data_IF_313462582088
#
_entry.id   IF_313462582088
#
_cell.length_a   1.000
_cell.length_b   1.000
_cell.length_c   1.000
_cell.angle_alpha   90.00
_cell.angle_beta   90.00
_cell.angle_gamma   90.00
#
_symmetry.space_group_name_H-M   'P 1'
#
loop_
_entity.id
_entity.type
_entity.pdbx_description
1 polymer ?
#
# COMPACT_ATOMS: atom_id res chain seq x y z
N UNK A 1 -5.59 -73.01 29.23
CA UNK A 1 -4.71 -71.59 29.41
C UNK A 1 -5.53 -71.20 27.88
N UNK A 2 -5.85 -69.97 28.10
CA UNK A 2 -6.16 -68.93 27.16
C UNK A 2 -5.36 -67.43 27.18
N UNK A 3 -5.12 -67.59 25.95
CA UNK A 3 -4.58 -66.22 25.39
C UNK A 3 -5.75 -65.28 25.07
N UNK A 4 -5.92 -64.10 25.76
CA UNK A 4 -6.47 -63.05 25.25
C UNK A 4 -5.60 -62.26 24.38
N UNK A 5 -6.10 -62.20 23.19
CA UNK A 5 -5.54 -61.18 21.83
C UNK A 5 -6.27 -59.82 21.76
N UNK A 6 -5.28 -58.97 22.87
CA UNK A 6 -5.75 -57.63 22.55
C UNK A 6 -5.67 -56.76 20.99
N UNK A 7 -7.18 -56.57 20.41
CA UNK A 7 -7.30 -56.14 19.38
C UNK A 7 -6.85 -54.41 19.79
N UNK A 8 -6.12 -54.26 19.01
CA UNK A 8 -5.57 -52.21 18.85
C UNK A 8 -7.23 -51.97 17.91
N UNK A 9 -7.61 -50.38 18.53
CA UNK A 9 -8.45 -50.35 17.75
C UNK A 9 -8.26 -49.35 16.40
N UNK A 10 -8.58 -49.75 15.47
CA UNK A 10 -8.45 -48.73 14.10
C UNK A 10 -8.48 -47.45 14.41
N UNK A 11 -7.22 -46.65 13.80
CA UNK A 11 -7.24 -45.39 14.35
C UNK A 11 -8.30 -44.75 12.72
N UNK A 12 -9.36 -44.30 12.91
CA UNK A 12 -10.07 -44.19 11.90
C UNK A 12 -9.62 -42.98 11.33
N UNK A 13 -9.17 -42.42 9.92
CA UNK A 13 -8.51 -41.40 9.10
C UNK A 13 -9.51 -40.49 9.75
N UNK A 14 -9.03 -39.31 10.07
CA UNK A 14 -9.48 -37.97 9.59
C UNK A 14 -9.23 -37.37 8.36
N UNK A 15 -10.31 -37.71 7.59
CA UNK A 15 -9.96 -36.90 6.58
C UNK A 15 -9.90 -35.43 6.14
N UNK A 16 -8.49 -35.85 6.10
CA UNK A 16 -8.08 -33.95 5.45
C UNK A 16 -8.94 -33.07 5.06
N UNK A 17 -9.40 -32.16 5.57
CA UNK A 17 -10.70 -31.25 5.67
C UNK A 17 -9.48 -30.29 4.69
N UNK A 18 -10.08 -30.64 3.02
CA UNK A 18 -8.94 -29.76 2.42
C UNK A 18 -9.31 -28.37 2.41
N UNK A 19 -7.78 -27.50 3.18
CA UNK A 19 -8.19 -26.01 3.76
C UNK A 19 -8.66 -25.27 2.46
N UNK A 20 -9.43 -24.82 2.01
CA UNK A 20 -9.70 -23.89 1.24
C UNK A 20 -9.31 -22.31 1.30
N UNK A 21 -8.07 -22.18 0.46
CA UNK A 21 -7.46 -20.48 0.69
C UNK A 21 -8.24 -19.46 0.41
N UNK A 22 -9.90 -19.95 -0.01
CA UNK A 22 -10.53 -18.45 -0.31
C UNK A 22 -11.97 -19.61 0.33
N UNK A 23 -12.84 -18.83 1.51
CA UNK A 23 -13.83 -19.50 1.85
C UNK A 23 -15.11 -18.45 0.80
N UNK A 24 -15.89 -19.38 1.29
CA UNK A 24 -17.41 -19.06 0.35
C UNK A 24 -17.68 -17.28 0.59
N UNK A 25 -17.76 -17.14 1.87
CA UNK A 25 -18.32 -15.31 2.51
C UNK A 25 -17.06 -14.72 2.15
N UNK A 26 -15.82 -15.35 1.64
CA UNK A 26 -14.67 -14.44 1.92
C UNK A 26 -14.40 -14.38 -0.21
N UNK A 27 -15.27 -15.26 -0.87
CA UNK A 27 -15.06 -15.01 -2.36
C UNK A 27 -16.25 -14.42 -2.39
N UNK A 28 -17.34 -13.98 -2.14
CA UNK A 28 -18.88 -12.76 -2.18
C UNK A 28 -18.15 -11.69 -1.86
N UNK A 29 -17.35 -11.22 -0.99
CA UNK A 29 -17.03 -10.24 -0.80
C UNK A 29 -15.54 -9.84 -1.03
N UNK A 30 -14.74 -10.42 -2.10
CA UNK A 30 -13.80 -10.18 -3.04
C UNK A 30 -14.70 -9.75 -4.43
N UNK A 31 -15.57 -10.62 -4.56
CA UNK A 31 -16.37 -10.04 -5.86
C UNK A 31 -16.86 -8.29 -5.76
N UNK A 32 -17.57 -8.41 -3.98
CA UNK A 32 -18.20 -7.28 -3.99
C UNK A 32 -16.80 -5.94 -4.12
N UNK A 33 -15.59 -5.99 -3.75
CA UNK A 33 -14.50 -5.31 -3.44
C UNK A 33 -14.28 -5.27 -4.76
N UNK A 34 -13.37 -6.12 -5.80
CA UNK A 34 -13.80 -5.96 -7.07
C UNK A 34 -14.56 -4.87 -7.95
N UNK A 35 -15.92 -5.21 -8.07
CA UNK A 35 -16.75 -4.15 -8.60
C UNK A 35 -16.73 -2.80 -8.09
N UNK A 36 -16.45 -2.65 -6.19
CA UNK A 36 -15.72 -1.28 -6.67
C UNK A 36 -14.14 -0.63 -6.31
N UNK A 37 -13.65 -1.67 -6.94
CA UNK A 37 -12.44 -1.28 -6.64
C UNK A 37 -12.47 -0.46 -8.48
N UNK A 38 -12.85 -1.99 -9.32
CA UNK A 38 -13.20 -1.21 -10.63
C UNK A 38 -13.32 0.04 -11.03
N UNK A 39 -14.65 0.99 -10.23
CA UNK A 39 -15.20 1.87 -9.86
C UNK A 39 -13.92 2.90 -9.88
N UNK A 40 -13.58 2.32 -8.68
CA UNK A 40 -12.40 3.59 -8.26
C UNK A 40 -11.17 3.73 -9.70
N UNK A 41 -10.27 2.92 -9.75
CA UNK A 41 -9.27 2.81 -10.62
C UNK A 41 -9.79 3.46 -12.00
N UNK A 42 -10.77 3.54 -12.62
CA UNK A 42 -11.21 3.99 -13.82
C UNK A 42 -11.29 5.73 -13.23
N UNK A 43 -11.71 5.71 -12.48
CA UNK A 43 -11.35 7.64 -11.88
C UNK A 43 -9.92 7.90 -11.73
N UNK A 44 -9.47 7.36 -11.43
CA UNK A 44 -7.49 8.10 -10.97
C UNK A 44 -7.17 8.44 -11.75
N UNK A 45 -7.12 8.04 -13.09
CA UNK A 45 -6.69 9.19 -14.14
C UNK A 45 -7.05 10.24 -14.70
N UNK A 46 -8.57 10.04 -14.64
CA UNK A 46 -9.23 10.78 -14.89
C UNK A 46 -9.69 12.37 -13.77
N UNK A 47 -9.50 11.94 -12.85
CA UNK A 47 -9.83 13.12 -11.66
C UNK A 47 -9.29 14.24 -11.87
N UNK A 48 -7.64 14.56 -12.43
CA UNK A 48 -7.36 16.02 -12.64
C UNK A 48 -7.76 16.33 -14.10
N UNK A 49 -8.41 15.77 -14.66
CA UNK A 49 -8.80 16.10 -16.33
C UNK A 49 -10.79 16.41 -16.04
N UNK A 50 -11.09 15.86 -15.44
CA UNK A 50 -12.71 16.01 -15.19
C UNK A 50 -12.63 17.21 -13.93
N UNK A 51 -11.85 17.43 -13.10
CA UNK A 51 -11.76 18.71 -12.22
C UNK A 51 -10.82 20.20 -13.38
N UNK A 52 -10.47 19.56 -13.94
CA UNK A 52 -10.06 20.90 -15.01
C UNK A 52 -11.14 21.43 -15.87
N UNK A 53 -11.89 20.63 -16.80
CA UNK A 53 -13.15 20.58 -17.55
C UNK A 53 -14.44 20.87 -16.92
N UNK A 54 -14.17 21.41 -14.89
CA UNK A 54 -15.10 21.95 -14.62
C UNK A 54 -14.08 23.82 -14.19
N UNK A 55 -13.69 23.97 -14.90
CA UNK A 55 -13.09 25.28 -14.87
C UNK A 55 -11.91 25.33 -14.24
N UNK A 56 -11.76 24.45 -13.60
CA UNK A 56 -10.12 24.71 -12.58
C UNK A 56 -8.80 24.58 -13.50
N UNK A 57 -7.89 25.85 -12.92
CA UNK A 57 -6.35 25.67 -13.88
C UNK A 57 -5.46 24.67 -13.48
N UNK A 58 -4.66 23.93 -13.86
CA UNK A 58 -3.74 23.48 -13.15
C UNK A 58 -3.25 23.76 -12.05
N UNK A 59 -2.70 24.87 -11.73
CA UNK A 59 -2.31 24.90 -9.87
C UNK A 59 -3.74 24.67 -8.79
N UNK A 60 -5.13 24.92 -9.11
CA UNK A 60 -6.30 25.27 -8.80
C UNK A 60 -6.31 23.28 -8.49
N UNK A 61 -5.97 22.86 -9.75
CA UNK A 61 -5.68 21.09 -9.86
C UNK A 61 -4.72 20.43 -8.77
N UNK A 62 -3.58 21.16 -8.49
CA UNK A 62 -2.67 20.78 -7.82
C UNK A 62 -3.36 21.20 -6.24
N UNK A 63 -4.38 22.51 -5.60
CA UNK A 63 -4.78 22.83 -4.59
C UNK A 63 -5.85 21.58 -3.91
N UNK A 64 -6.75 21.47 -5.37
CA UNK A 64 -7.63 20.53 -5.16
C UNK A 64 -7.11 18.50 -4.51
N UNK A 65 -6.10 18.32 -5.03
CA UNK A 65 -5.48 17.29 -4.39
C UNK A 65 -4.67 17.23 -2.99
N UNK A 66 -4.34 18.45 -3.13
CA UNK A 66 -4.02 18.48 -1.30
C UNK A 66 -4.96 18.83 -0.22
N UNK A 67 -5.64 19.53 -0.50
CA UNK A 67 -7.08 20.12 0.30
C UNK A 67 -7.50 18.47 0.70
N UNK A 68 -8.25 17.60 -0.82
CA UNK A 68 -8.57 16.58 -0.80
C UNK A 68 -7.46 15.65 -0.09
N UNK A 69 -6.69 15.04 0.40
CA UNK A 69 -5.60 14.28 1.21
C UNK A 69 -5.31 14.72 1.94
N UNK A 70 -5.92 15.91 2.97
CA UNK A 70 -5.89 15.71 4.72
C UNK A 70 -6.99 14.90 5.20
N UNK A 71 -8.34 14.72 4.67
CA UNK A 71 -9.34 14.15 5.03
C UNK A 71 -8.47 12.68 4.72
N UNK A 72 -8.28 11.48 4.17
CA UNK A 72 -7.75 10.12 4.27
C UNK A 72 -6.73 10.52 5.38
N UNK A 73 -5.74 11.34 5.49
CA UNK A 73 -4.55 11.50 6.88
C UNK A 73 -5.69 11.80 8.17
N UNK A 74 -6.61 12.41 8.25
CA UNK A 74 -7.25 12.39 9.65
C UNK A 74 -8.13 11.37 10.13
N UNK A 75 -8.81 10.84 8.82
CA UNK A 75 -9.46 10.06 9.60
C UNK A 75 -9.02 8.70 9.51
N UNK A 76 -8.05 8.29 8.36
CA UNK A 76 -7.65 7.05 8.44
C UNK A 76 -7.25 6.04 9.66
N UNK A 77 -6.69 6.71 11.15
CA UNK A 77 -6.83 6.20 12.41
C UNK A 77 -8.03 5.86 12.54
N UNK A 78 -8.83 7.09 12.80
CA UNK A 78 -10.19 7.05 13.16
C UNK A 78 -11.15 5.58 13.02
N UNK A 79 -11.01 5.32 11.33
CA UNK A 79 -11.90 4.48 10.48
C UNK A 79 -11.09 2.75 11.12
N UNK A 80 -10.31 2.83 11.79
CA UNK A 80 -9.78 1.66 11.93
C UNK A 80 -10.07 1.20 13.53
N UNK A 81 -9.66 2.71 14.42
CA UNK A 81 -10.83 2.59 15.67
C UNK A 81 -12.26 1.93 15.95
N UNK A 82 -12.90 2.78 14.59
CA UNK A 82 -14.76 2.08 14.54
C UNK A 82 -14.68 1.23 13.48
N UNK A 83 -14.25 0.10 13.25
CA UNK A 83 -14.07 -0.95 13.09
C UNK A 83 -14.04 -1.80 13.52
N UNK A 84 -13.38 -1.62 14.65
CA UNK A 84 -12.58 -2.58 15.39
C UNK A 84 -14.23 -2.61 16.91
N UNK A 85 -14.37 -1.47 16.80
CA UNK A 85 -15.86 -1.21 17.55
C UNK A 85 -17.18 -1.85 17.71
N UNK A 86 -17.51 -1.43 15.76
CA UNK A 86 -18.49 -1.59 15.31
C UNK A 86 -18.80 -3.00 14.53
N UNK A 87 -17.47 -3.23 14.58
CA UNK A 87 -17.67 -4.66 13.61
C UNK A 87 -16.80 -4.60 12.06
N UNK A 88 -16.25 -5.17 11.22
CA UNK A 88 -15.74 -5.06 10.53
C UNK A 88 -16.63 -4.61 9.13
N UNK A 89 -17.45 -5.71 9.12
CA UNK A 89 -18.46 -5.48 7.35
C UNK A 89 -19.61 -4.28 7.52
N UNK A 90 -20.12 -4.04 9.21
CA UNK A 90 -20.67 -2.54 9.66
C UNK A 90 -20.02 -2.16 9.26
N UNK A 91 -18.56 -1.53 9.51
CA UNK A 91 -17.45 -0.03 9.47
C UNK A 91 -17.59 0.01 7.58
N UNK A 92 -17.44 -1.64 6.96
CA UNK A 92 -17.49 -1.24 5.38
C UNK A 92 -18.76 -0.42 5.07
N UNK A 93 -19.45 -1.39 5.47
CA UNK A 93 -21.08 -0.96 5.08
C UNK A 93 -21.11 1.10 5.45
N UNK A 94 -20.63 1.37 6.60
CA UNK A 94 -20.92 3.15 6.60
C UNK A 94 -20.01 3.68 5.50
N UNK A 95 -18.32 3.38 5.63
CA UNK A 95 -18.18 3.82 3.88
C UNK A 95 -18.38 4.04 2.86
N UNK A 96 -19.16 2.52 2.84
CA UNK A 96 -19.95 2.16 1.35
C UNK A 96 -20.90 3.53 1.19
N UNK A 97 -21.70 3.62 2.41
CA UNK A 97 -22.81 5.16 1.75
C UNK A 97 -21.48 6.09 1.74
N UNK A 98 -20.96 6.75 2.81
CA UNK A 98 -20.19 7.65 2.05
C UNK A 98 -19.69 8.08 0.93
N UNK A 99 -19.24 6.39 0.25
CA UNK A 99 -18.70 6.35 -1.07
C UNK A 99 -19.83 6.80 -2.11
N UNK A 100 -20.76 5.80 -1.90
CA UNK A 100 -21.84 6.44 -3.10
C UNK A 100 -21.88 7.81 -2.94
N UNK A 101 -22.86 8.54 -1.90
CA UNK A 101 -22.82 10.02 -2.03
C UNK A 101 -21.91 10.87 -2.92
N UNK A 102 -20.46 10.20 -2.53
CA UNK A 102 -19.37 10.62 -3.42
C UNK A 102 -19.79 10.84 -4.96
N UNK A 103 -19.84 9.43 -5.36
CA UNK A 103 -20.20 9.14 -6.72
C UNK A 103 -21.05 9.63 -6.83
N UNK A 104 -22.48 10.25 -6.68
CA UNK A 104 -23.34 10.96 -6.93
C UNK A 104 -22.96 12.15 -7.23
N UNK A 105 -22.31 13.10 -6.38
CA UNK A 105 -22.06 14.33 -6.02
C UNK A 105 -20.72 14.16 -7.26
N UNK A 106 -19.93 13.42 -7.91
CA UNK A 106 -18.82 13.69 -9.35
C UNK A 106 -20.00 13.64 -10.30
N UNK A 107 -21.07 13.08 -10.12
CA UNK A 107 -21.75 13.24 -11.48
C UNK A 107 -22.61 14.96 -11.77
N UNK A 108 -22.58 15.08 -10.45
CA UNK A 108 -23.95 16.26 -10.53
C UNK A 108 -23.23 17.67 -10.26
N UNK A 109 -21.61 17.27 -10.21
CA UNK A 109 -20.88 18.98 -10.05
C UNK A 109 -20.79 19.58 -10.81
N UNK A 110 -21.22 21.06 -10.31
CA UNK A 110 -21.20 22.10 -10.94
C UNK A 110 -20.02 22.65 -11.12
N UNK A 111 -18.74 22.55 -9.97
CA UNK A 111 -17.74 23.58 -9.99
C UNK A 111 -16.77 22.43 -9.86
N UNK A 112 -15.24 23.02 -10.02
CA UNK A 112 -14.66 21.91 -9.55
C UNK A 112 -14.07 22.18 -7.66
N UNK A 113 -14.48 23.27 -7.16
CA UNK A 113 -14.84 23.71 -6.03
C UNK A 113 -15.56 22.55 -5.03
N UNK A 114 -16.89 22.22 -5.43
CA UNK A 114 -17.72 21.32 -5.68
C UNK A 114 -16.88 19.77 -5.36
N UNK A 115 -16.58 19.51 -6.63
CA UNK A 115 -15.45 18.54 -6.39
C UNK A 115 -14.57 18.23 -4.96
N UNK A 116 -14.14 18.93 -4.18
CA UNK A 116 -13.47 18.95 -2.88
C UNK A 116 -14.59 18.49 -2.39
N UNK A 117 -15.62 19.12 -1.50
CA UNK A 117 -16.51 18.23 -1.04
C UNK A 117 -17.18 16.84 -1.14
N UNK A 118 -16.86 16.81 -2.64
CA UNK A 118 -17.46 15.21 -3.09
C UNK A 118 -16.33 14.45 -2.72
N UNK A 119 -14.87 14.59 -3.30
CA UNK A 119 -13.97 13.44 -2.48
C UNK A 119 -13.82 13.94 -1.35
N UNK A 120 -13.89 14.86 -0.41
CA UNK A 120 -13.79 14.65 0.40
C UNK A 120 -14.24 13.42 1.24
N UNK A 121 -16.25 13.68 1.00
CA UNK A 121 -16.74 12.62 1.15
C UNK A 121 -16.44 11.52 0.90
N UNK A 122 -16.04 11.01 -0.33
CA UNK A 122 -15.65 9.76 -1.04
C UNK A 122 -14.32 9.13 -0.38
N UNK A 123 -13.80 10.27 0.08
CA UNK A 123 -12.45 9.46 1.05
C UNK A 123 -12.88 9.09 2.13
N UNK A 124 -14.20 9.33 2.64
CA UNK A 124 -14.25 8.72 4.27
C UNK A 124 -14.22 7.14 3.86
N UNK A 125 -15.26 6.87 2.75
CA UNK A 125 -15.30 5.31 2.38
C UNK A 125 -13.73 4.58 2.42
N UNK A 126 -12.58 5.38 1.99
CA UNK A 126 -11.28 4.71 2.17
C UNK A 126 -11.21 4.40 3.54
N UNK A 127 -10.82 5.42 4.22
CA UNK A 127 -10.52 5.20 5.68
C UNK A 127 -11.43 3.95 6.63
N UNK A 128 -12.18 3.50 6.21
CA UNK A 128 -13.53 2.75 6.88
C UNK A 128 -12.96 1.49 5.88
N UNK A 129 -13.27 1.65 5.08
CA UNK A 129 -13.04 -0.03 4.42
C UNK A 129 -11.76 -0.58 4.17
N UNK A 130 -10.31 0.21 4.11
CA UNK A 130 -9.51 -0.06 4.18
C UNK A 130 -8.58 -0.63 4.86
N UNK A 131 -8.65 -0.63 6.24
CA UNK A 131 -8.33 -0.98 7.60
C UNK A 131 -9.56 -2.29 8.19
N UNK A 132 -10.89 -2.02 7.60
CA UNK A 132 -11.53 -3.35 7.89
C UNK A 132 -11.59 -5.10 6.75
N UNK A 133 -11.05 -4.27 5.74
CA UNK A 133 -11.02 -4.82 4.42
C UNK A 133 -9.60 -5.92 4.60
N UNK A 134 -8.70 -5.51 5.38
CA UNK A 134 -7.46 -5.92 5.95
C UNK A 134 -7.31 -7.28 6.88
N UNK A 135 -8.11 -6.61 8.12
CA UNK A 135 -8.48 -7.04 9.61
C UNK A 135 -9.98 -8.50 9.07
N UNK A 136 -10.38 -7.91 7.60
CA UNK A 136 -11.97 -8.96 7.56
C UNK A 136 -11.19 -10.31 6.58
N UNK A 137 -9.99 -10.11 5.84
CA UNK A 137 -9.60 -11.28 5.26
C UNK A 137 -8.08 -11.94 6.41
N UNK A 138 -7.87 -11.11 6.78
CA UNK A 138 -6.81 -11.79 7.75
C UNK A 138 -7.63 -13.31 8.91
N UNK A 139 -9.22 -12.48 9.28
CA UNK A 139 -9.95 -12.99 10.50
C UNK A 139 -10.59 -14.48 9.63
N UNK A 140 -10.66 -14.30 8.21
CA UNK A 140 -11.27 -15.57 7.25
C UNK A 140 -10.15 -16.16 7.13
N UNK A 141 -9.11 -15.97 6.96
CA UNK A 141 -7.81 -16.73 6.58
C UNK A 141 -7.41 -17.73 8.14
N UNK A 142 -6.78 -18.85 7.95
CA UNK A 142 -5.92 -19.57 8.85
C UNK A 142 -5.13 -19.39 8.93
N UNK A 143 -4.16 -19.08 10.15
CA UNK A 143 -3.06 -18.75 10.25
C UNK A 143 -1.86 -18.98 9.41
N UNK A 144 -1.97 -20.69 8.76
CA UNK A 144 -1.23 -21.03 7.71
C UNK A 144 -1.49 -20.69 6.65
N UNK A 145 -2.52 -20.18 6.18
CA UNK A 145 -2.78 -20.02 4.96
C UNK A 145 -2.83 -18.54 4.86
N UNK A 146 -2.45 -18.23 5.56
CA UNK A 146 -3.05 -15.80 5.93
C UNK A 146 -2.14 -15.79 4.59
N UNK A 147 -0.61 -15.81 4.73
CA UNK A 147 0.20 -15.01 3.68
C UNK A 147 -0.06 -15.45 1.79
N UNK A 148 -1.04 -16.70 1.79
CA UNK A 148 -1.15 -17.02 0.70
C UNK A 148 -2.53 -16.56 0.14
N UNK A 149 -3.68 -16.59 0.80
CA UNK A 149 -4.77 -15.75 1.11
C UNK A 149 -4.65 -14.44 0.51
N UNK A 150 -3.45 -13.27 1.03
CA UNK A 150 -3.32 -11.98 0.93
C UNK A 150 -2.76 -12.08 -0.45
N UNK A 151 -2.04 -12.68 -0.49
CA UNK A 151 -1.48 -12.66 -2.27
C UNK A 151 -2.05 -12.91 -3.32
N UNK A 152 -2.83 -14.03 -2.90
CA UNK A 152 -4.27 -13.91 -3.82
C UNK A 152 -5.04 -12.92 -3.67
N UNK A 153 -5.29 -12.15 -3.05
CA UNK A 153 -6.17 -11.32 -3.05
C UNK A 153 -5.23 -9.89 -3.54
N UNK A 154 -4.12 -10.03 -3.39
CA UNK A 154 -3.29 -8.69 -3.95
C UNK A 154 -3.19 -8.90 -5.68
N UNK A 155 -2.88 -10.13 -6.06
CA UNK A 155 -2.55 -10.72 -7.45
C UNK A 155 -4.25 -10.63 -7.85
N UNK A 156 -5.48 -10.72 -7.44
CA UNK A 156 -7.21 -9.94 -7.93
C UNK A 156 -6.88 -8.49 -8.38
N UNK A 157 -6.49 -7.99 -6.86
CA UNK A 157 -6.74 -6.06 -7.00
C UNK A 157 -5.75 -5.83 -8.11
N UNK A 158 -4.59 -6.47 -8.72
CA UNK A 158 -3.29 -5.67 -9.43
C UNK A 158 -4.09 -6.41 -10.92
N UNK A 159 -5.03 -7.78 -11.14
CA UNK A 159 -6.21 -7.29 -12.36
C UNK A 159 -6.68 -6.18 -12.23
N UNK A 160 -8.10 -5.79 -11.24
CA UNK A 160 -8.63 -4.33 -11.77
C UNK A 160 -8.00 -3.21 -12.18
N UNK A 161 -6.60 -3.69 -11.46
CA UNK A 161 -5.79 -1.71 -11.35
C UNK A 161 -5.22 -1.91 -13.20
N UNK A 162 -5.07 -2.93 -13.97
CA UNK A 162 -4.84 -3.79 -15.10
C UNK A 162 -6.17 -3.14 -16.02
N UNK A 163 -7.63 -3.41 -15.75
CA UNK A 163 -8.61 -3.01 -16.89
C UNK A 163 -9.41 -1.98 -16.32
N UNK A 164 -9.36 -1.20 -14.91
CA UNK A 164 -10.19 -0.01 -14.30
C UNK A 164 -9.45 1.41 -15.58
N UNK A 165 -8.63 1.65 -15.01
CA UNK A 165 -7.88 3.10 -15.89
C UNK A 165 -8.38 3.05 -17.26
N UNK A 166 -8.47 1.89 -17.85
CA UNK A 166 -8.29 1.76 -19.62
C UNK A 166 -9.67 1.87 -19.97
N UNK A 167 -10.60 1.12 -19.32
CA UNK A 167 -12.04 1.52 -18.81
C UNK A 167 -12.66 2.88 -18.54
N UNK A 168 -11.54 3.54 -17.54
CA UNK A 168 -12.61 4.85 -17.36
C UNK A 168 -11.81 5.79 -18.63
N UNK A 169 -10.89 5.32 -19.33
CA UNK A 169 -10.57 6.67 -20.43
C UNK A 169 -11.45 6.08 -21.35
N UNK A 170 -11.82 5.08 -21.53
CA UNK A 170 -12.22 4.32 -23.12
C UNK A 170 -14.05 4.99 -22.47
N UNK A 171 -14.52 5.33 -21.59
CA UNK A 171 -15.94 5.45 -21.32
C UNK A 171 -15.81 6.66 -21.37
N UNK A 172 -14.98 7.80 -20.84
CA UNK A 172 -14.78 9.22 -20.52
C UNK A 172 -14.69 10.11 -22.02
N UNK A 173 -13.97 8.79 -22.86
CA UNK A 173 -13.72 9.81 -23.93
C UNK A 173 -15.26 9.61 -25.23
N UNK A 174 -15.61 8.42 -25.14
CA UNK A 174 -16.64 8.14 -25.93
C UNK A 174 -17.82 8.94 -24.75
N UNK A 175 -18.15 8.92 -24.07
CA UNK A 175 -19.28 9.42 -23.53
C UNK A 175 -19.66 10.27 -22.34
N UNK A 176 -17.96 10.82 -22.28
CA UNK A 176 -17.83 12.20 -21.53
C UNK A 176 -16.99 11.85 -19.22
N UNK A 177 -17.26 12.54 -18.58
CA UNK A 177 -16.40 12.61 -17.49
C UNK A 177 -17.44 12.13 -16.58
N UNK A 178 -18.72 12.30 -16.83
CA UNK A 178 -19.90 12.35 -16.31
C UNK A 178 -20.93 11.31 -16.09
N UNK A 179 -20.73 10.23 -17.14
CA UNK A 179 -21.58 8.87 -17.53
C UNK A 179 -20.20 7.88 -17.22
N UNK A 180 -19.06 8.58 -17.32
CA UNK A 180 -18.18 7.54 -16.61
C UNK A 180 -18.00 7.23 -15.04
N UNK A 181 -18.64 8.65 -14.52
CA UNK A 181 -18.85 8.55 -12.79
C UNK A 181 -20.14 7.67 -12.52
N UNK A 182 -20.83 7.53 -13.35
CA UNK A 182 -22.24 6.83 -13.20
C UNK A 182 -21.96 5.51 -13.72
N UNK A 183 -21.18 5.17 -14.07
CA UNK A 183 -20.73 3.68 -14.27
C UNK A 183 -20.03 3.30 -12.86
N UNK A 184 -19.17 4.20 -12.65
CA UNK A 184 -18.48 3.95 -11.54
C UNK A 184 -19.44 4.19 -10.28
N UNK A 185 -20.38 4.71 -10.49
CA UNK A 185 -21.79 4.65 -9.61
C UNK A 185 -22.02 3.51 -9.33
N UNK A 186 -22.31 3.05 -10.44
CA UNK A 186 -23.77 1.51 -10.74
C UNK A 186 -22.42 0.59 -10.62
N UNK A 187 -21.10 0.34 -10.86
CA UNK A 187 -20.46 -0.68 -9.85
C UNK A 187 -19.78 -0.64 -8.40
N UNK A 188 -20.13 0.73 -8.12
CA UNK A 188 -20.01 0.95 -6.83
C UNK A 188 -21.52 0.43 -5.86
N UNK A 189 -22.61 0.91 -6.25
CA UNK A 189 -23.91 0.28 -5.83
C UNK A 189 -24.15 -1.24 -5.90
N UNK A 190 -23.57 -1.80 -7.10
CA UNK A 190 -23.48 -3.43 -6.73
C UNK A 190 -22.98 -4.00 -5.87
N UNK A 191 -21.83 -3.61 -5.56
CA UNK A 191 -20.61 -3.71 -4.48
C UNK A 191 -21.20 -3.43 -2.63
N UNK A 192 -22.28 -1.94 -3.01
CA UNK A 192 -23.09 -1.96 -1.82
C UNK A 192 -24.19 -2.86 -1.40
N UNK A 193 -24.76 -3.17 -2.13
CA UNK A 193 -26.01 -4.41 -2.18
C UNK A 193 -25.55 -5.64 -1.61
N UNK A 194 -24.63 -5.86 -1.77
CA UNK A 194 -23.44 -6.95 -1.63
C UNK A 194 -23.32 -6.97 -0.15
N UNK A 195 -22.52 -6.07 0.18
CA UNK A 195 -21.60 -5.32 1.73
C UNK A 195 -23.12 -5.54 2.35
N UNK A 196 -24.41 -5.01 2.32
CA UNK A 196 -25.18 -4.15 3.09
C UNK A 196 -25.93 -6.10 3.50
N UNK A 197 -26.12 -6.91 2.60
CA UNK A 197 -26.23 -7.84 2.46
C UNK A 197 -25.59 -8.82 3.62
N UNK A 198 -24.42 -9.12 3.17
CA UNK A 198 -23.17 -9.69 4.50
C UNK A 198 -23.32 -9.12 5.71
N UNK A 199 -23.40 -7.74 5.93
CA UNK A 199 -23.83 -6.74 7.26
C UNK A 199 -24.87 -7.50 7.82
N UNK A 200 -26.04 -7.70 7.09
CA UNK A 200 -27.08 -7.89 8.04
C UNK A 200 -26.99 -9.09 8.33
N UNK A 201 -26.31 -10.10 7.26
CA UNK A 201 -26.18 -11.80 7.32
C UNK A 201 -25.70 -11.99 8.59
N UNK A 202 -24.45 -10.86 9.06
CA UNK A 202 -22.90 -11.12 10.17
C UNK A 202 -24.37 -10.92 11.68
N UNK A 203 -24.68 -9.84 11.49
CA UNK A 203 -25.92 -9.11 12.73
C UNK A 203 -26.85 -10.04 13.05
N UNK A 204 -27.25 -10.79 12.07
CA UNK A 204 -28.72 -12.43 12.64
C UNK A 204 -27.81 -13.39 13.19
N UNK A 205 -26.23 -13.46 12.85
CA UNK A 205 -25.29 -14.75 13.29
C UNK A 205 -24.85 -14.58 14.57
N UNK A 206 -24.59 -13.30 14.82
CA UNK A 206 -24.41 -12.81 15.81
C UNK A 206 -24.79 -12.48 17.27
N UNK A 207 -26.32 -12.16 16.74
CA UNK A 207 -27.18 -12.02 17.83
C UNK A 207 -27.22 -13.73 18.34
N UNK A 208 -27.78 -14.48 17.49
CA UNK A 208 -27.95 -16.38 17.99
C UNK A 208 -26.79 -16.77 18.74
N UNK A 209 -25.57 -16.03 18.72
CA UNK A 209 -24.39 -16.51 19.28
C UNK A 209 -23.89 -15.54 20.73
N UNK A 210 -24.62 -14.72 21.05
CA UNK A 210 -24.52 -13.63 22.09
C UNK A 210 -24.37 -14.23 23.38
N UNK A 211 -24.25 -15.52 23.86
CA UNK A 211 -24.10 -16.40 24.69
C UNK A 211 -22.58 -16.58 25.17
N UNK A 212 -21.30 -16.26 24.16
CA UNK A 212 -19.80 -17.23 24.26
C UNK A 212 -18.81 -16.09 23.74
N UNK A 213 -18.65 -15.10 24.08
CA UNK A 213 -17.63 -14.45 23.36
C UNK A 213 -16.84 -13.66 24.30
N UNK A 214 -16.59 -13.72 25.17
CA UNK A 214 -15.08 -13.13 26.27
C UNK A 214 -14.14 -12.60 25.11
N UNK A 215 -14.74 -11.63 23.96
CA UNK A 215 -13.42 -11.28 23.47
C UNK A 215 -12.32 -10.13 24.41
N UNK A 216 -10.92 -10.14 24.07
CA UNK A 216 -10.00 -8.99 24.81
C UNK A 216 -10.52 -8.22 23.96
N UNK A 217 -10.90 -6.86 24.84
CA UNK A 217 -11.07 -5.53 24.38
C UNK A 217 -9.85 -4.88 24.14
N UNK A 218 -9.79 -4.80 22.75
CA UNK A 218 -8.52 -4.30 21.98
C UNK A 218 -8.25 -3.09 23.14
N UNK A 219 -7.37 -3.23 23.65
CA UNK A 219 -6.69 -1.59 24.24
C UNK A 219 -6.36 -0.67 23.69
N UNK A 220 -7.44 0.86 23.94
CA UNK A 220 -7.62 1.70 23.34
C UNK A 220 -6.70 2.62 23.25
N UNK A 221 -6.17 2.71 21.99
CA UNK A 221 -4.88 3.42 21.42
C UNK A 221 -4.91 5.16 22.15
N UNK A 222 -4.53 5.36 23.72
CA UNK A 222 -4.28 6.16 24.45
C UNK A 222 -3.13 7.09 23.56
N UNK A 223 -4.01 8.48 23.55
CA UNK A 223 -3.15 9.96 22.50
C UNK A 223 -1.57 9.66 23.22
N UNK A 224 -1.45 9.61 24.68
CA UNK A 224 0.36 9.42 25.19
C UNK A 224 0.61 8.17 24.37
N UNK A 225 0.14 7.07 24.22
CA UNK A 225 1.00 5.66 23.43
C UNK A 225 1.07 6.20 22.05
N UNK A 226 0.03 7.33 21.48
CA UNK A 226 0.65 7.52 20.26
C UNK A 226 1.64 8.55 19.88
N UNK A 227 1.71 9.52 20.78
CA UNK A 227 3.05 10.53 21.64
C UNK A 227 4.11 10.07 21.66
N UNK A 228 3.94 8.63 22.29
CA UNK A 228 5.00 8.29 22.79
C UNK A 228 5.29 7.09 21.85
N UNK A 229 5.14 6.39 20.64
CA UNK A 229 5.40 6.10 19.74
C UNK A 229 6.16 6.69 19.09
N UNK A 230 5.91 7.53 18.41
CA UNK A 230 6.04 8.94 17.35
C UNK A 230 7.33 9.64 18.31
N UNK A 231 7.55 10.00 19.43
CA UNK A 231 8.91 10.00 20.01
C UNK A 231 9.73 8.70 19.67
N UNK A 232 9.31 7.87 20.12
CA UNK A 232 10.64 6.45 19.52
C UNK A 232 10.65 6.44 18.31
N UNK A 233 10.14 7.25 17.62
CA UNK A 233 10.16 6.57 15.89
C UNK A 233 10.72 8.02 15.36
N UNK A 234 10.62 9.07 15.62
CA UNK A 234 11.78 10.25 15.82
C UNK A 234 12.90 9.98 16.88
N UNK A 235 12.76 9.51 17.54
CA UNK A 235 14.59 9.01 18.44
C UNK A 235 15.33 8.11 17.43
N UNK A 236 14.30 6.93 16.40
CA UNK A 236 15.08 6.14 15.83
C UNK A 236 15.49 6.96 14.64
N UNK A 237 14.79 7.89 14.00
CA UNK A 237 15.07 8.71 12.94
C UNK A 237 16.45 9.33 13.05
N UNK A 238 16.67 10.20 14.13
CA UNK A 238 17.82 11.00 14.67
C UNK A 238 19.12 10.01 15.47
N UNK A 239 18.55 9.02 15.28
CA UNK A 239 19.76 7.73 15.54
C UNK A 239 20.65 7.90 14.81
N UNK A 240 20.19 7.83 13.42
CA UNK A 240 21.41 7.58 12.27
C UNK A 240 21.76 6.49 12.11
N UNK A 241 22.40 5.90 11.29
CA UNK A 241 22.33 4.89 10.07
C UNK A 241 21.26 4.29 9.03
N UNK A 242 21.29 3.23 8.85
CA UNK A 242 20.43 3.00 7.73
C UNK A 242 19.04 3.69 7.93
N UNK A 243 18.26 3.16 8.46
CA UNK A 243 16.60 3.63 8.60
C UNK A 243 16.75 5.50 8.62
N UNK A 244 17.90 6.01 9.07
CA UNK A 244 17.66 7.99 8.62
C UNK A 244 17.21 7.79 7.38
N UNK A 245 18.56 6.96 6.90
CA UNK A 245 19.39 7.24 5.15
C UNK A 245 17.94 6.77 4.38
N UNK A 246 17.03 6.00 5.04
CA UNK A 246 16.17 5.05 3.93
C UNK A 246 14.50 6.22 3.86
N UNK A 247 14.12 6.64 5.49
CA UNK A 247 13.29 7.65 5.86
C UNK A 247 14.01 9.07 4.90
N UNK A 248 14.36 9.41 4.45
CA UNK A 248 15.19 10.91 4.28
C UNK A 248 14.95 10.48 2.56
N UNK A 249 15.27 9.70 2.23
CA UNK A 249 15.24 9.11 0.80
C UNK A 249 13.58 8.90 0.46
N UNK A 250 12.85 8.19 0.88
CA UNK A 250 11.70 7.61 0.97
C UNK A 250 10.51 9.09 0.61
N UNK A 251 10.93 10.21 1.99
CA UNK A 251 10.39 11.58 2.21
C UNK A 251 10.27 12.40 0.95
N UNK A 252 11.96 12.49 0.46
CA UNK A 252 12.29 12.95 -0.53
C UNK A 252 11.94 12.54 -1.97
N UNK A 253 11.69 11.04 -2.42
CA UNK A 253 11.01 10.54 -3.34
C UNK A 253 9.43 10.78 -3.44
N UNK A 254 9.01 10.90 -2.24
CA UNK A 254 7.44 10.58 -2.15
C UNK A 254 6.90 12.21 -2.52
N UNK A 255 7.79 13.02 -2.03
CA UNK A 255 7.75 14.73 -2.18
C UNK A 255 8.40 15.16 -3.94
N UNK A 256 8.78 14.44 -4.06
CA UNK A 256 9.26 14.63 -5.75
C UNK A 256 8.05 13.91 -6.39
N UNK A 257 7.49 12.39 -6.59
CA UNK A 257 6.97 12.14 -7.03
C UNK A 257 5.42 12.73 -6.84
N UNK A 258 4.92 13.04 -5.74
CA UNK A 258 3.33 13.78 -5.69
C UNK A 258 3.44 14.66 -6.33
N UNK A 259 4.42 15.55 -6.43
CA UNK A 259 4.34 17.00 -6.81
C UNK A 259 4.76 17.21 -8.54
N UNK A 260 4.57 16.04 -9.49
CA UNK A 260 4.20 15.78 -10.54
C UNK A 260 3.17 15.33 -10.64
N UNK A 261 2.95 13.87 -10.20
CA UNK A 261 2.32 12.79 -10.52
C UNK A 261 1.20 12.85 -10.31
N UNK A 262 0.30 13.87 -10.01
CA UNK A 262 -1.23 14.32 -9.82
C UNK A 262 -1.26 15.21 -11.09
N UNK A 263 -0.41 15.52 -11.67
CA UNK A 263 -0.36 16.47 -12.79
C UNK A 263 -0.49 16.05 -14.38
N UNK A 264 0.47 14.66 -14.09
CA UNK A 264 0.68 13.89 -15.60
C UNK A 264 -0.31 13.91 -16.26
N UNK A 265 -1.34 13.40 -16.21
CA UNK A 265 -2.82 13.48 -16.36
C UNK A 265 -3.12 14.76 -17.76
N UNK A 266 -2.98 16.11 -17.14
CA UNK A 266 -2.97 17.09 -17.68
C UNK A 266 -1.81 17.16 -18.57
N UNK A 267 -0.48 17.14 -18.19
CA UNK A 267 0.46 17.11 -19.36
C UNK A 267 0.06 16.57 -20.35
N UNK A 268 -0.22 14.71 -20.69
CA UNK A 268 -0.62 14.31 -21.76
C UNK A 268 -1.89 14.54 -22.36
N UNK A 269 -2.87 14.90 -21.44
CA UNK A 269 -3.85 15.62 -22.35
C UNK A 269 -3.25 17.09 -23.15
N UNK A 270 -2.94 18.14 -22.27
CA UNK A 270 -3.54 19.63 -22.76
C UNK A 270 -1.78 19.55 -23.50
N UNK A 271 -0.52 19.12 -22.85
CA UNK A 271 0.54 19.49 -23.67
C UNK A 271 0.92 18.64 -24.72
N UNK A 272 1.13 17.40 -24.59
CA UNK A 272 1.05 16.24 -26.01
C UNK A 272 -0.21 15.94 -26.76
N UNK A 273 -1.23 15.89 -26.19
CA UNK A 273 -2.63 16.02 -26.98
C UNK A 273 -3.18 14.41 -27.25
N UNK A 274 -2.47 13.90 -26.13
CA UNK A 274 -3.10 12.48 -26.25
C UNK A 274 -4.29 12.09 -25.25
N UNK A 275 -5.35 11.03 -26.15
CA UNK A 275 -7.11 11.14 -25.29
C UNK A 275 -6.92 10.49 -24.34
N UNK A 276 -8.15 10.41 -24.12
CA UNK A 276 -8.53 9.90 -22.37
C UNK A 276 -7.95 8.44 -22.21
N UNK A 277 -8.41 7.80 -23.34
CA UNK A 277 -8.32 6.29 -23.04
C UNK A 277 -6.45 6.12 -23.59
N UNK A 278 -5.70 6.93 -24.46
CA UNK A 278 -4.32 6.94 -24.00
C UNK A 278 -3.71 7.14 -22.64
N UNK A 279 -4.38 7.80 -21.85
CA UNK A 279 -3.81 8.26 -20.42
C UNK A 279 -4.46 7.24 -19.84
N UNK A 280 -5.69 6.57 -20.00
CA UNK A 280 -5.58 5.60 -19.24
C UNK A 280 -5.27 4.32 -19.42
N UNK A 281 -4.80 3.94 -20.74
CA UNK A 281 -4.08 2.85 -20.85
C UNK A 281 -2.62 2.75 -20.39
N UNK A 282 -1.81 3.93 -19.96
CA UNK A 282 -0.52 4.10 -19.22
C UNK A 282 -0.43 3.25 -18.24
N UNK A 283 -1.49 3.72 -17.28
CA UNK A 283 -1.64 3.42 -16.32
C UNK A 283 -1.77 1.58 -15.84
N UNK A 284 -2.04 1.31 -16.93
CA UNK A 284 -2.87 -0.57 -17.18
C UNK A 284 -1.29 -1.08 -17.31
N UNK A 285 -0.80 0.32 -18.09
CA UNK A 285 0.53 -0.40 -18.81
C UNK A 285 1.55 -0.63 -17.65
N UNK A 286 1.64 0.29 -16.82
CA UNK A 286 2.20 0.09 -15.21
C UNK A 286 2.25 -1.26 -14.44
N UNK A 287 0.75 -1.19 -14.47
CA UNK A 287 0.09 -2.41 -13.44
C UNK A 287 0.61 -3.43 -14.06
N UNK A 288 0.20 -3.98 -15.65
CA UNK A 288 0.86 -4.86 -15.94
C UNK A 288 2.35 -5.46 -15.72
N UNK A 289 3.49 -3.91 -15.88
CA UNK A 289 4.60 -4.72 -15.88
C UNK A 289 4.70 -4.83 -14.79
N UNK A 290 4.15 -4.15 -13.46
CA UNK A 290 4.68 -4.37 -11.99
C UNK A 290 4.05 -5.92 -11.77
N UNK A 291 2.67 -5.89 -12.48
CA UNK A 291 2.31 -7.84 -12.08
C UNK A 291 3.13 -8.93 -12.73
N UNK A 292 4.38 -8.53 -13.90
CA UNK A 292 5.44 -9.24 -14.23
C UNK A 292 6.73 -9.00 -13.54
N UNK A 293 6.84 -8.20 -13.50
CA UNK A 293 8.38 -7.70 -13.12
C UNK A 293 8.37 -7.46 -10.99
N UNK A 294 7.32 -7.73 -10.50
CA UNK A 294 7.43 -7.14 -9.33
C UNK A 294 8.07 -8.98 -8.23
N UNK A 295 7.85 -10.22 -9.08
CA UNK A 295 7.99 -11.62 -8.55
C UNK A 295 9.95 -11.66 -8.60
N UNK A 296 9.94 -10.78 -10.07
CA UNK A 296 11.46 -11.02 -10.35
C UNK A 296 12.03 -9.62 -9.30
N UNK A 297 11.89 -8.26 -9.11
CA UNK A 297 12.25 -7.55 -8.51
C UNK A 297 12.70 -8.06 -6.92
N UNK A 298 11.63 -8.82 -6.20
CA UNK A 298 11.94 -9.71 -4.98
C UNK A 298 13.13 -10.43 -5.20
N UNK A 299 13.25 -11.06 -6.49
CA UNK A 299 14.21 -12.48 -6.63
C UNK A 299 15.63 -11.35 -6.59
N UNK A 300 15.46 -10.43 -7.53
CA UNK A 300 16.81 -9.58 -7.48
C UNK A 300 17.29 -8.57 -6.04
N UNK A 301 16.17 -8.26 -5.53
CA UNK A 301 16.42 -7.71 -4.30
C UNK A 301 17.63 -8.92 -2.98
N UNK A 302 17.06 -9.83 -3.15
CA UNK A 302 17.51 -11.32 -2.61
C UNK A 302 18.93 -11.86 -3.05
N UNK A 303 19.24 -11.81 -4.10
CA UNK A 303 20.48 -11.98 -4.70
C UNK A 303 21.41 -10.67 -4.89
N UNK A 304 20.89 -9.34 -5.18
CA UNK A 304 21.88 -8.45 -5.43
C UNK A 304 22.02 -7.63 -4.34
N UNK A 305 21.24 -7.87 -3.32
CA UNK A 305 20.86 -7.09 -2.37
C UNK A 305 20.05 -6.13 -2.17
N UNK A 306 19.12 -5.60 -1.18
CA UNK A 306 18.34 -3.99 -1.24
C UNK A 306 18.79 -2.99 -1.86
N UNK A 307 20.05 -2.43 -1.62
CA UNK A 307 20.69 -1.45 -1.96
C UNK A 307 20.52 -1.19 -3.62
N UNK A 308 20.90 -2.49 -4.30
CA UNK A 308 21.10 -2.51 -5.69
C UNK A 308 19.68 -2.23 -6.18
N UNK A 309 18.71 -2.77 -5.68
CA UNK A 309 17.27 -2.88 -5.76
C UNK A 309 16.70 -1.26 -6.01
N UNK A 310 16.89 -0.77 -5.14
CA UNK A 310 16.80 0.96 -4.50
C UNK A 310 17.46 1.53 -5.86
N UNK A 311 18.71 1.48 -6.20
CA UNK A 311 19.16 2.46 -6.81
C UNK A 311 19.36 2.37 -7.99
N UNK A 312 19.22 1.07 -8.74
CA UNK A 312 18.85 0.76 -9.75
C UNK A 312 17.14 1.04 -10.04
N UNK A 313 16.55 0.90 -9.52
CA UNK A 313 14.89 1.44 -9.35
C UNK A 313 15.05 2.79 -9.41
N UNK A 314 15.43 3.63 -8.58
CA UNK A 314 15.74 5.00 -9.11
C UNK A 314 16.28 5.89 -10.03
N UNK A 315 17.46 5.00 -10.48
CA UNK A 315 17.62 5.17 -12.13
C UNK A 315 17.02 4.75 -13.43
N UNK A 316 16.08 3.82 -13.28
CA UNK A 316 14.49 4.00 -13.86
C UNK A 316 14.09 4.55 -14.09
N UNK A 317 13.65 5.13 -12.65
CA UNK A 317 12.57 6.23 -12.62
C UNK A 317 13.17 7.34 -13.04
N UNK A 318 14.43 8.11 -12.90
CA UNK A 318 15.36 9.27 -13.53
C UNK A 318 15.39 8.75 -15.14
N UNK A 319 15.63 8.00 -15.70
CA UNK A 319 15.57 7.21 -16.93
C UNK A 319 14.37 7.61 -17.64
N UNK A 320 12.99 7.41 -17.03
CA UNK A 320 11.93 6.91 -17.14
C UNK A 320 11.42 8.83 -17.77
N UNK A 321 11.47 9.62 -16.27
CA UNK A 321 11.19 10.94 -15.98
C UNK A 321 12.15 11.86 -17.49
N UNK A 322 13.32 11.44 -17.72
CA UNK A 322 14.16 12.02 -18.77
C UNK A 322 13.30 11.77 -20.10
N UNK A 323 12.92 10.88 -20.25
CA UNK A 323 12.77 10.17 -21.46
C UNK A 323 11.24 10.57 -21.55
N UNK A 324 9.96 10.93 -20.59
CA UNK A 324 8.96 11.48 -20.70
C UNK A 324 9.04 12.79 -21.07
N UNK A 325 9.89 13.39 -20.64
CA UNK A 325 10.17 15.44 -20.87
C UNK A 325 10.68 15.57 -22.64
N UNK A 326 11.32 14.18 -22.87
CA UNK A 326 11.83 14.50 -24.13
C UNK A 326 10.58 14.04 -25.23
N UNK A 327 9.68 12.53 -24.93
CA UNK A 327 8.74 12.11 -25.40
C UNK A 327 7.10 13.13 -25.94
N UNK A 328 7.18 12.77 -27.39
CA UNK A 328 6.19 13.67 -28.17
C UNK A 328 5.08 12.58 -28.50
N UNK A 329 4.99 11.21 -28.55
CA UNK A 329 3.95 10.40 -29.44
C UNK A 329 4.12 9.41 -27.95
N UNK A 330 2.37 8.77 -28.24
CA UNK A 330 2.30 7.63 -27.33
C UNK A 330 2.94 6.71 -27.16
N UNK A 331 3.27 6.22 -28.19
CA UNK A 331 4.76 4.55 -28.27
C UNK A 331 5.57 5.36 -27.14
N UNK A 332 6.11 6.62 -27.01
CA UNK A 332 7.14 6.55 -26.59
C UNK A 332 7.03 6.44 -24.96
N UNK A 333 5.79 7.31 -24.38
CA UNK A 333 5.12 7.39 -23.05
C UNK A 333 4.60 5.70 -22.67
N UNK A 334 4.36 4.95 -23.38
CA UNK A 334 4.37 3.72 -23.15
C UNK A 334 5.73 2.96 -23.03
N UNK A 335 7.06 3.05 -23.26
CA UNK A 335 8.04 3.10 -22.46
C UNK A 335 8.57 3.31 -21.36
N UNK A 336 7.91 4.90 -21.32
CA UNK A 336 8.24 5.71 -20.19
C UNK A 336 7.16 4.69 -19.00
N UNK A 337 6.14 4.70 -19.05
CA UNK A 337 5.62 4.02 -18.18
C UNK A 337 6.16 1.99 -17.71
N UNK A 338 6.16 1.58 -18.91
CA UNK A 338 7.15 0.41 -18.66
C UNK A 338 8.07 0.35 -17.53
N UNK A 339 9.23 1.59 -17.69
CA UNK A 339 10.37 2.21 -17.16
C UNK A 339 10.06 2.18 -15.69
N UNK A 340 8.66 2.98 -15.17
CA UNK A 340 8.15 2.97 -14.20
C UNK A 340 8.09 2.13 -13.51
N UNK A 341 7.05 0.86 -13.97
CA UNK A 341 6.98 -0.34 -13.51
C UNK A 341 7.85 -1.16 -13.20
N UNK A 342 9.43 -1.14 -14.05
CA UNK A 342 10.05 -2.21 -13.60
C UNK A 342 10.74 -1.52 -12.65
N UNK A 343 11.47 0.05 -12.24
CA UNK A 343 11.71 0.75 -11.12
C UNK A 343 10.81 0.68 -9.94
N UNK A 344 9.34 0.62 -9.92
CA UNK A 344 8.55 0.04 -8.95
C UNK A 344 8.92 -1.02 -8.24
N UNK A 345 8.89 -1.95 -9.16
CA UNK A 345 9.04 -3.56 -8.57
C UNK A 345 10.34 -3.65 -8.55
N UNK A 346 11.24 -2.89 -8.48
CA UNK A 346 12.76 -3.03 -8.07
C UNK A 346 12.77 -2.45 -6.58
N UNK A 347 12.52 -1.09 -6.34
CA UNK A 347 11.88 -0.62 -4.74
C UNK A 347 11.35 -1.34 -3.94
N UNK A 348 10.10 -1.38 -4.31
CA UNK A 348 9.10 -2.04 -3.43
C UNK A 348 9.45 -3.16 -2.44
N UNK A 349 9.74 -4.22 -3.10
CA UNK A 349 10.34 -5.32 -2.43
C UNK A 349 11.53 -5.07 -1.01
N UNK A 350 12.63 -3.81 -2.06
CA UNK A 350 13.90 -4.32 -1.47
C UNK A 350 13.78 -3.10 -0.04
N UNK A 351 12.48 -1.58 -0.39
CA UNK A 351 12.32 -0.67 0.96
C UNK A 351 11.97 -1.96 1.97
N UNK A 352 10.79 -2.81 1.42
CA UNK A 352 9.72 -3.71 2.44
C UNK A 352 10.80 -4.55 3.25
N UNK A 353 12.08 -5.17 2.43
CA UNK A 353 13.23 -6.16 3.01
C UNK A 353 13.80 -5.19 4.06
N UNK A 354 14.22 -3.72 3.39
CA UNK A 354 15.34 -2.83 4.13
C UNK A 354 14.64 -2.50 5.58
N UNK A 355 13.65 -2.44 5.49
CA UNK A 355 12.72 -1.95 6.88
C UNK A 355 12.41 -2.85 7.64
N UNK A 356 11.88 -4.27 7.32
CA UNK A 356 11.76 -5.71 7.72
C UNK A 356 13.15 -6.06 9.02
N UNK A 357 14.34 -5.57 8.35
CA UNK A 357 15.74 -6.23 8.64
C UNK A 357 15.82 -5.06 9.92
N UNK A 358 15.68 -3.64 9.21
CA UNK A 358 16.42 -2.53 10.12
C UNK A 358 15.46 -2.70 11.39
N UNK A 359 14.10 -2.89 11.29
CA UNK A 359 13.21 -2.53 12.53
C UNK A 359 13.14 -3.87 13.22
N UNK A 360 13.18 -3.56 14.76
CA UNK A 360 12.59 -4.71 15.89
C UNK A 360 11.08 -5.17 15.24
N UNK A 361 11.16 -6.48 15.51
CA UNK A 361 9.54 -6.99 15.26
C UNK A 361 8.73 -6.81 16.11
N UNK A 362 8.68 -6.09 16.75
CA UNK A 362 7.53 -4.91 18.07
C UNK A 362 7.12 -3.95 17.73
N UNK A 363 8.08 -3.21 16.73
CA UNK A 363 8.11 -1.79 16.23
C UNK A 363 7.78 -1.58 14.88
N UNK A 364 7.38 -2.91 13.68
CA UNK A 364 7.49 -2.99 12.66
C UNK A 364 6.18 -2.26 11.74
N UNK A 365 4.88 -2.50 12.44
CA UNK A 365 3.55 -2.00 12.29
C UNK A 365 3.50 -0.90 12.77
N UNK A 366 4.12 -0.15 13.68
CA UNK A 366 4.95 1.33 14.12
C UNK A 366 5.59 1.86 12.86
N UNK A 367 5.97 1.62 12.51
CA UNK A 367 7.47 2.16 11.95
C UNK A 367 6.80 1.88 10.41
N UNK A 368 5.95 0.87 9.61
CA UNK A 368 5.22 1.36 8.15
C UNK A 368 3.69 2.14 8.70
N UNK A 369 3.19 1.74 9.51
CA UNK A 369 2.31 3.36 10.18
C UNK A 369 2.77 4.68 10.10
N UNK A 370 4.16 4.96 10.29
CA UNK A 370 4.61 6.05 10.40
C UNK A 370 5.34 6.82 9.39
N UNK A 371 6.08 5.76 8.34
CA UNK A 371 6.14 6.22 7.17
C UNK A 371 5.12 6.57 6.06
N UNK A 372 4.25 5.68 6.24
CA UNK A 372 2.97 5.94 5.51
C UNK A 372 2.37 7.70 5.92
N UNK A 373 2.49 7.57 7.31
CA UNK A 373 1.46 8.82 7.84
C UNK A 373 2.44 10.10 7.53
N UNK A 374 3.50 10.14 8.02
CA UNK A 374 4.08 11.31 7.98
C UNK A 374 5.01 11.38 6.65
N UNK A 375 5.01 10.58 5.90
CA UNK A 375 5.46 11.18 4.50
C UNK A 375 4.44 11.95 3.95
N UNK A 376 3.05 11.07 3.99
CA UNK A 376 1.87 11.95 3.57
C UNK A 376 1.81 13.13 4.15
N UNK A 377 2.04 13.47 5.09
CA UNK A 377 1.75 14.78 5.95
C UNK A 377 2.51 15.85 5.18
N UNK A 378 3.93 15.16 4.85
CA UNK A 378 5.11 16.08 4.35
C UNK A 378 5.33 16.22 3.39
N UNK A 379 4.80 15.47 1.99
CA UNK A 379 4.09 15.91 0.74
C UNK A 379 2.85 16.59 0.26
N UNK A 380 1.96 16.60 1.32
CA UNK A 380 0.93 16.94 1.17
C UNK A 380 0.98 18.47 0.49
N UNK A 381 1.28 19.49 1.09
CA UNK A 381 1.35 20.21 0.09
C UNK A 381 2.08 20.42 -1.42
N UNK A 382 2.86 19.87 -1.96
CA UNK A 382 3.49 19.04 -2.98
C UNK A 382 2.81 19.35 -4.28
N UNK A 383 1.22 18.91 -4.39
CA UNK A 383 0.73 19.02 -5.77
C UNK A 383 -0.02 20.44 -5.87
N UNK A 384 0.05 20.82 -4.65
CA UNK A 384 -0.08 22.89 -5.11
C UNK A 384 0.99 23.64 -5.41
N UNK A 385 2.08 22.84 -4.83
CA UNK A 385 3.80 23.77 -5.41
C UNK A 385 3.74 23.00 -6.33
N UNK A 386 3.67 21.75 -6.68
CA UNK A 386 3.43 21.54 -8.35
C UNK A 386 2.94 22.15 -9.13
N UNK A 387 0.95 22.35 -9.16
CA UNK A 387 0.53 23.25 -10.08
C UNK A 387 0.68 24.76 -9.91
N UNK A 388 1.87 25.12 -8.82
CA UNK A 388 2.80 26.46 -9.11
C UNK A 388 3.92 26.52 -9.92
N UNK A 389 4.26 25.48 -9.61
CA UNK A 389 5.41 25.47 -10.88
C UNK A 389 5.33 25.50 -12.12
N UNK A 390 4.38 24.58 -12.38
CA UNK A 390 3.75 24.33 -13.68
C UNK A 390 3.21 25.84 -14.38
N UNK A 391 2.85 26.95 -13.72
CA UNK A 391 1.93 27.70 -13.60
C UNK A 391 3.09 28.73 -13.94
N UNK A 392 4.01 29.13 -13.16
CA UNK A 392 5.05 30.32 -13.17
C UNK A 392 6.46 30.01 -13.80
N UNK A 393 6.69 28.42 -13.88
CA UNK A 393 7.97 28.47 -14.49
C UNK A 393 7.78 27.13 -16.14
N UNK A 394 6.51 26.68 -16.46
CA UNK A 394 6.21 26.16 -17.38
C UNK A 394 6.27 24.73 -16.97
N UNK A 395 4.97 23.76 -18.13
CA UNK A 395 4.41 22.61 -17.85
C UNK A 395 5.69 21.23 -18.02
N UNK A 396 6.72 21.58 -17.80
CA UNK A 396 7.75 20.46 -17.46
C UNK A 396 8.32 20.68 -15.99
N UNK A 397 8.21 21.52 -15.66
CA UNK A 397 9.28 21.83 -14.37
C UNK A 397 9.07 21.25 -13.15
N UNK A 398 7.42 20.81 -12.73
CA UNK A 398 7.23 19.87 -11.90
C UNK A 398 7.59 18.23 -12.24
N UNK A 399 7.74 18.07 -13.38
CA UNK A 399 8.53 16.72 -13.92
C UNK A 399 10.30 16.67 -13.41
N UNK A 400 10.66 17.81 -13.21
CA UNK A 400 12.19 17.44 -13.83
C UNK A 400 12.64 17.65 -11.98
N UNK A 401 11.76 17.65 -11.14
CA UNK A 401 12.36 17.69 -9.65
C UNK A 401 12.59 16.24 -9.22
N UNK A 402 11.19 15.10 -9.58
CA UNK A 402 11.25 13.73 -9.89
C UNK A 402 12.58 13.09 -10.43
N UNK A 403 13.00 13.69 -11.28
CA UNK A 403 13.96 13.57 -12.37
C UNK A 403 15.32 13.68 -11.63
N UNK A 404 15.39 15.11 -11.10
CA UNK A 404 16.85 15.18 -10.19
C UNK A 404 16.95 14.53 -9.21
N UNK A 405 15.68 14.44 -8.48
CA UNK A 405 15.47 13.35 -6.99
C UNK A 405 16.32 11.93 -6.82
N UNK A 406 15.37 11.14 -8.15
CA UNK A 406 15.54 10.23 -8.13
C UNK A 406 17.56 10.03 -8.95
N UNK A 407 17.88 10.90 -9.99
CA UNK A 407 18.76 11.20 -10.54
C UNK A 407 20.13 10.92 -9.09
N UNK A 408 19.85 11.64 -8.07
CA UNK A 408 20.75 12.16 -6.94
C UNK A 408 21.02 10.74 -5.53
N UNK A 409 19.44 10.41 -5.58
CA UNK A 409 19.11 9.16 -4.89
C UNK A 409 19.58 7.70 -5.42
N UNK A 410 19.83 7.92 -6.11
CA UNK A 410 20.31 6.52 -6.74
C UNK A 410 21.42 6.18 -6.20
N UNK A 411 23.07 6.81 -6.85
CA UNK A 411 24.50 7.21 -6.21
C UNK A 411 24.36 7.04 -4.43
N UNK A 412 23.71 7.95 -4.03
CA UNK A 412 23.18 8.77 -2.52
C UNK A 412 22.87 7.05 -1.94
N UNK A 413 21.96 6.34 -2.05
CA UNK A 413 21.24 5.60 -1.30
C UNK A 413 22.63 4.17 -1.66
N UNK A 414 23.20 4.01 -3.03
CA UNK A 414 24.28 2.64 -3.19
C UNK A 414 25.66 3.15 -1.99
N UNK A 415 25.76 4.62 -1.75
CA UNK A 415 27.13 4.76 -0.95
C UNK A 415 26.58 4.43 0.27
N UNK A 416 25.37 5.11 0.92
CA UNK A 416 24.75 4.89 2.35
C UNK A 416 24.40 4.06 2.42
N UNK A 417 23.89 3.53 1.70
CA UNK A 417 23.04 1.95 2.16
C UNK A 417 24.72 0.81 2.48
N UNK A 418 25.52 0.80 1.82
CA UNK A 418 26.43 0.13 1.43
C UNK A 418 27.60 0.43 2.74
N UNK A 419 28.02 1.27 3.47
CA UNK A 419 28.83 1.65 4.34
C UNK A 419 28.12 1.41 5.61
N UNK A 420 26.55 1.27 5.79
CA UNK A 420 25.71 0.64 7.34
C UNK A 420 26.18 -0.76 7.11
N UNK A 421 26.62 -1.72 6.33
CA UNK A 421 26.13 -2.96 6.27
C UNK A 421 28.15 -3.11 6.98
N UNK A 422 28.97 -2.24 6.72
CA UNK A 422 30.05 -2.56 7.14
C UNK A 422 30.89 -1.92 8.77
N UNK A 423 29.60 -1.13 8.97
CA UNK A 423 29.51 -1.11 10.34
C UNK A 423 29.16 -2.18 11.29
N UNK A 424 28.07 -2.57 10.93
CA UNK A 424 27.62 -3.77 11.54
C UNK A 424 28.18 -4.95 11.65
N UNK A 425 28.77 -5.36 10.35
CA UNK A 425 29.73 -6.63 10.25
C UNK A 425 30.81 -6.03 10.96
N UNK A 426 31.35 -5.14 11.38
CA UNK A 426 32.38 -4.73 12.01
C UNK A 426 32.37 -4.99 13.63
N UNK A 427 31.22 -4.48 14.27
CA UNK A 427 30.35 -4.38 15.78
C UNK A 427 30.29 -6.30 15.96
N UNK A 428 29.77 -6.63 15.00
CA UNK A 428 29.52 -8.38 15.39
C UNK A 428 30.98 -8.84 15.42
N UNK A 429 31.73 -8.62 14.60
CA UNK A 429 32.95 -9.36 14.50
C UNK A 429 34.04 -8.74 16.19
N UNK A 430 33.75 -7.71 16.51
CA UNK A 430 34.15 -7.11 17.70
C UNK A 430 33.60 -7.69 18.95
N UNK A 431 32.32 -8.38 18.90
CA UNK A 431 31.87 -9.11 20.28
C UNK A 431 31.82 -10.69 20.00
N UNK A 432 32.31 -10.98 18.71
CA UNK A 432 32.31 -12.23 18.81
C UNK A 432 34.46 -12.82 18.71
N UNK A 433 35.24 -12.00 18.95
CA UNK A 433 36.35 -11.70 19.01
C UNK A 433 37.23 -11.85 20.64
N UNK A 434 36.06 -11.50 21.20
CA UNK A 434 36.37 -11.21 22.73
C UNK A 434 36.80 -12.45 23.64
N UNK A 435 36.41 -13.46 23.06
CA UNK A 435 36.18 -14.60 24.17
C UNK A 435 37.03 -15.73 23.85
N UNK A 436 38.34 -15.99 23.66
CA UNK A 436 39.70 -17.24 23.27
C UNK A 436 40.83 -16.44 24.62
N UNK A 437 40.65 -16.29 25.98
CA UNK A 437 41.80 -16.70 26.51
C UNK A 437 41.84 -17.73 27.64
N UNK A 438 42.36 -18.61 27.60
CA UNK A 438 42.62 -19.99 28.64
C UNK A 438 41.92 -19.74 29.54
N UNK A 439 41.07 -21.02 29.61
CA UNK A 439 40.72 -21.65 30.77
C UNK A 439 41.49 -22.67 30.67
N UNK A 440 42.60 -23.29 31.55
CA UNK A 440 43.41 -24.19 32.19
C UNK A 440 41.89 -25.32 32.37
N UNK A 441 41.76 -26.21 31.86
CA UNK A 441 41.54 -27.67 32.15
C UNK A 441 41.81 -28.11 33.25
N UNK A 442 41.42 -28.14 34.70
CA UNK A 442 41.59 -28.40 35.61
C UNK A 442 40.98 -30.42 35.71
N UNK A 443 41.68 -30.88 36.33
CA UNK A 443 41.30 -32.60 36.17
C UNK A 443 40.21 -32.99 37.60
N UNK A 444 38.90 -33.63 36.88
CA UNK A 444 37.97 -34.08 38.09
C UNK A 444 38.72 -35.56 38.93
N UNK A 445 39.03 -35.24 39.79
CA UNK A 445 39.26 -36.07 40.55
C UNK A 445 37.81 -37.18 40.75
N UNK A 446 38.36 -38.15 40.80
CA UNK A 446 37.46 -39.51 41.09
C UNK A 446 37.09 -39.20 42.41
N UNK A 447 35.91 -39.65 43.08
CA UNK A 447 34.74 -39.48 44.54
C UNK A 447 34.55 -41.31 44.12
N UNK A 448 34.72 -42.08 45.16
CA UNK A 448 34.65 -43.56 45.21
C UNK A 448 32.98 -43.96 45.92
N UNK A 449 32.82 -44.74 45.24
CA UNK A 449 31.11 -45.12 45.26
C UNK A 449 30.82 -45.43 47.04
N UNK A 450 30.07 -45.28 48.11
CA UNK A 450 29.52 -45.58 48.91
C UNK A 450 28.77 -46.08 49.03
N UNK A 451 28.48 -48.13 49.24
CA UNK A 451 27.28 -48.37 49.39
C UNK A 451 26.86 -48.13 51.05
N UNK A 452 25.41 -48.76 51.07
CA UNK A 452 24.53 -48.88 52.42
C UNK A 452 23.78 -48.07 52.66
N UNK A 453 22.46 -48.96 52.84
CA UNK A 453 21.17 -48.63 53.53
C UNK A 453 19.76 -48.20 53.08
#
# INVERSE_FOLDING_TARGET
MSTQSHGSPLVSGEAKKKTQIITRPLMVFLGAMILANIGHQMNQQMMPLYVQSLGANVQQVGLFFTITSIMPLTFQILGGFISDSIGRLQAISIGTIAGLIGYIMYIWAPSWQFMIAAQSIASVASCFVSPSFQAYVAEQSSEEMRARTFATVDSIYTVVGVIGPTLGGLISQRFGYRQMFAVSALLYAGAAVIRFAMAANARRTSSSRAGSASGAVPERPTLAKLVQNMKAMVSLLLAGGVITWLFIADGVSDIAFTLGGRLEPLYYGNIIGMSNLQIGSLLSILNVTMMVMLPLGGLFADKAGERAGISIGHLFFSTGYMLMLLSRRYAQFTVVWVLYGIGASLLSPAYNSLISKAVPEKMRGTAYGLFSTSLGLISLPAPYIGGLMWRTLGPRTPFMVPLVSSLVLAPLLWIKLGSARGKAGASASEVGGGGTSGQHLVPLEDEPASADA
#
